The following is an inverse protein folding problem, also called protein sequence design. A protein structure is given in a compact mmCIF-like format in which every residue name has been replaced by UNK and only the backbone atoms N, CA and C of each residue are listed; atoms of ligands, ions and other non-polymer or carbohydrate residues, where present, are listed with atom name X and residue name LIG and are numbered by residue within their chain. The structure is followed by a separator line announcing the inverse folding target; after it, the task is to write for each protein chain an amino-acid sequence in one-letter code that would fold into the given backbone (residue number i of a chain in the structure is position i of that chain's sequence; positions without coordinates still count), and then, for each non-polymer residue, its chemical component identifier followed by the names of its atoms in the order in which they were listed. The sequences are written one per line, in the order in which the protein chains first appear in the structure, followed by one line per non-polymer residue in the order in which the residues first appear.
data_IF_369165547597
#
_entry.id   IF_369165547597
#
_cell.length_a   1.000
_cell.length_b   1.000
_cell.length_c   1.000
_cell.angle_alpha   90.00
_cell.angle_beta   90.00
_cell.angle_gamma   90.00
#
_symmetry.space_group_name_H-M   'P 1'
#
loop_
_entity.id
_entity.type
_entity.pdbx_description
1 polymer ?
#
# COMPACT_ATOMS: atom_id res chain seq x y z
N UNK A 1 19.41 12.80 -23.37
CA UNK A 1 18.29 12.66 -21.92
C UNK A 1 17.28 14.07 -21.52
N UNK A 2 16.46 14.44 -21.85
CA UNK A 2 15.71 15.18 -20.87
C UNK A 2 15.45 15.25 -19.51
N UNK A 3 15.78 16.34 -19.05
CA UNK A 3 15.59 15.78 -17.49
C UNK A 3 14.53 16.13 -17.04
N UNK A 4 14.15 15.01 -16.39
CA UNK A 4 12.53 15.52 -14.82
C UNK A 4 12.17 16.59 -14.98
N UNK A 5 11.06 17.40 -14.99
CA UNK A 5 11.04 18.22 -14.46
C UNK A 5 9.53 18.13 -13.61
N UNK A 6 8.63 17.71 -13.57
CA UNK A 6 8.38 17.32 -12.46
C UNK A 6 8.51 16.61 -11.27
N UNK A 7 8.63 18.06 -10.65
CA UNK A 7 9.20 17.79 -8.78
C UNK A 7 8.40 16.60 -8.08
N UNK A 8 7.35 16.00 -8.38
CA UNK A 8 6.55 15.07 -7.95
C UNK A 8 6.84 13.88 -8.36
N UNK A 9 7.14 13.54 -9.66
CA UNK A 9 8.21 12.48 -10.06
C UNK A 9 9.50 12.53 -9.98
N UNK A 10 10.19 13.37 -9.72
CA UNK A 10 11.53 13.25 -9.00
C UNK A 10 11.92 12.83 -7.59
N UNK A 11 10.70 12.61 -6.93
CA UNK A 11 10.28 11.98 -5.63
C UNK A 11 10.53 10.60 -5.82
N UNK A 12 9.74 10.22 -6.61
CA UNK A 12 9.86 8.64 -6.96
C UNK A 12 11.79 7.84 -7.48
N UNK A 13 12.00 7.36 -6.26
CA UNK A 13 13.30 6.47 -6.25
C UNK A 13 13.56 5.79 -5.10
N UNK A 14 13.80 5.01 -5.05
CA UNK A 14 14.29 3.65 -4.21
C UNK A 14 14.89 4.29 -2.49
N UNK A 15 15.49 5.85 -2.72
CA UNK A 15 15.65 5.94 -1.50
C UNK A 15 14.96 6.71 -1.02
N UNK A 16 13.74 7.36 -1.39
CA UNK A 16 12.30 7.79 -1.26
C UNK A 16 11.46 7.19 -0.80
N UNK A 17 11.23 6.04 -0.75
CA UNK A 17 10.39 4.96 -0.65
C UNK A 17 10.24 5.01 0.96
N UNK A 18 8.96 5.12 1.63
CA UNK A 18 8.94 5.59 2.89
C UNK A 18 8.16 4.03 3.30
N UNK A 19 6.96 3.38 2.15
CA UNK A 19 6.69 1.66 2.46
C UNK A 19 6.05 1.42 1.48
N UNK A 20 5.02 0.45 0.94
CA UNK A 20 4.72 -0.05 0.18
C UNK A 20 3.15 -0.68 0.69
N UNK A 21 2.45 -0.80 -0.22
CA UNK A 21 1.01 -1.69 -0.05
C UNK A 21 0.92 -2.61 -1.28
N UNK A 22 0.37 -4.29 -0.50
CA UNK A 22 0.18 -4.55 -0.84
C UNK A 22 -0.77 -5.40 -1.01
N UNK A 23 -1.91 -6.52 -1.65
CA UNK A 23 -3.38 -6.87 -2.01
C UNK A 23 -2.99 -8.51 -1.51
N UNK A 24 -4.05 -8.97 -1.06
CA UNK A 24 -4.06 -9.43 -0.34
C UNK A 24 -5.45 -10.84 -0.85
N UNK A 25 -5.23 -11.96 -1.25
CA UNK A 25 -6.59 -12.78 -1.70
C UNK A 25 -7.87 -12.31 -1.37
N UNK A 26 -8.71 -11.50 -1.66
CA UNK A 26 -10.33 -11.44 -1.41
C UNK A 26 -10.75 -12.50 -0.71
N UNK A 27 -10.76 -13.50 -1.01
CA UNK A 27 -11.07 -14.92 -0.33
C UNK A 27 -10.48 -15.27 0.99
N UNK A 28 -9.06 -14.22 1.72
CA UNK A 28 -8.50 -14.42 2.68
C UNK A 28 -9.53 -13.75 3.83
N UNK A 29 -10.51 -12.70 3.57
CA UNK A 29 -11.42 -11.76 4.29
C UNK A 29 -12.73 -12.78 4.55
N UNK A 30 -13.39 -13.56 3.22
CA UNK A 30 -14.81 -13.71 3.33
C UNK A 30 -15.15 -15.42 3.25
N UNK A 31 -13.41 -16.49 3.17
CA UNK A 31 -13.79 -17.78 3.43
C UNK A 31 -12.59 -18.10 3.52
N UNK A 32 -12.26 -19.24 4.91
CA UNK A 32 -11.09 -19.54 5.57
C UNK A 32 -9.99 -18.96 5.27
N UNK A 33 -9.20 -17.93 6.71
CA UNK A 33 -8.02 -17.74 6.35
C UNK A 33 -7.00 -18.54 6.47
N UNK A 34 -7.29 -19.83 6.70
CA UNK A 34 -6.17 -20.64 6.92
C UNK A 34 -5.65 -20.99 5.30
N UNK A 35 -6.53 -21.33 3.90
CA UNK A 35 -6.18 -21.30 3.02
C UNK A 35 -5.85 -19.93 2.13
N UNK A 36 -6.17 -18.65 2.53
CA UNK A 36 -6.00 -17.48 1.53
C UNK A 36 -5.46 -16.43 2.32
N UNK A 37 -4.58 -16.90 2.65
CA UNK A 37 -4.11 -15.81 3.16
C UNK A 37 -2.53 -15.67 2.38
N UNK A 38 -2.77 -15.07 1.45
CA UNK A 38 -1.96 -15.21 0.25
C UNK A 38 -1.88 -14.16 -0.64
N UNK A 39 -0.66 -13.81 -0.93
CA UNK A 39 -0.44 -12.05 -1.50
C UNK A 39 -1.28 -12.60 -2.89
N UNK A 40 -2.09 -11.72 -3.32
CA UNK A 40 -2.71 -11.71 -4.91
C UNK A 40 -1.82 -12.03 -5.78
N UNK A 41 -1.78 -13.01 -6.87
CA UNK A 41 -1.33 -13.42 -8.21
C UNK A 41 -1.44 -12.14 -8.72
N UNK A 42 -0.09 -11.99 -9.76
CA UNK A 42 0.26 -11.09 -10.63
C UNK A 42 -0.47 -9.37 -9.86
N UNK A 43 0.08 -9.25 -9.16
CA UNK A 43 -0.32 -7.75 -8.69
C UNK A 43 0.65 -6.94 -8.86
N UNK A 44 1.03 -5.32 -9.27
CA UNK A 44 2.59 -4.65 -8.77
C UNK A 44 1.88 -3.67 -7.36
N UNK A 45 2.71 -3.88 -6.41
CA UNK A 45 2.02 -3.27 -5.25
C UNK A 45 2.30 -1.77 -5.40
N UNK A 46 1.46 -0.78 -4.67
CA UNK A 46 1.84 0.70 -4.71
C UNK A 46 2.74 0.79 -4.16
N UNK A 47 3.72 1.87 -4.08
CA UNK A 47 4.93 2.83 -3.05
C UNK A 47 4.38 3.92 -3.08
N UNK A 48 4.51 4.44 -1.59
CA UNK A 48 4.10 5.74 -1.13
C UNK A 48 5.92 6.17 -0.93
N UNK A 49 6.00 7.33 -1.35
CA UNK A 49 7.07 8.05 -1.28
C UNK A 49 6.94 9.64 -0.50
N UNK A 50 8.38 10.12 0.11
CA UNK A 50 8.31 11.25 0.80
C UNK A 50 9.72 11.52 0.53
N UNK A 51 9.90 12.94 0.82
CA UNK A 51 11.02 13.38 0.40
C UNK A 51 11.74 14.00 1.66
N UNK A 52 12.94 14.19 2.02
CA UNK A 52 13.63 14.21 3.15
C UNK A 52 14.01 16.07 3.15
N UNK A 53 13.11 16.83 4.85
CA UNK A 53 13.04 18.18 4.72
C UNK A 53 11.34 18.46 3.89
N UNK A 54 10.82 17.69 3.65
CA UNK A 54 9.30 18.16 3.09
C UNK A 54 7.99 16.69 3.67
N UNK A 55 7.23 17.43 3.63
CA UNK A 55 5.70 17.04 4.34
C UNK A 55 4.84 16.46 2.72
N UNK A 56 5.63 16.81 1.90
CA UNK A 56 4.80 16.47 0.50
C UNK A 56 5.27 15.13 0.39
N UNK A 57 4.25 14.02 -0.02
CA UNK A 57 4.41 12.62 -0.78
C UNK A 57 3.92 12.34 -1.36
N UNK A 58 4.36 12.05 -3.20
CA UNK A 58 3.91 11.30 -4.07
C UNK A 58 3.05 9.88 -3.50
N UNK A 59 2.66 9.01 -4.15
CA UNK A 59 1.80 7.70 -4.89
C UNK A 59 1.78 7.31 -5.63
N UNK A 60 2.79 6.00 -5.93
CA UNK A 60 2.92 5.29 -7.36
C UNK A 60 2.28 4.10 -7.26
N UNK A 61 1.04 3.86 -8.04
CA UNK A 61 -0.32 2.82 -8.53
C UNK A 61 -0.10 2.45 -9.40
N UNK A 62 0.89 1.48 -9.97
CA UNK A 62 1.19 0.55 -11.10
C UNK A 62 -0.69 -0.12 -11.77
N UNK A 63 -0.85 -0.98 -10.81
CA UNK A 63 -1.99 -1.53 -11.05
C UNK A 63 -3.64 -1.05 -9.90
N UNK A 64 -3.79 0.13 -10.70
CA UNK A 64 -4.94 0.75 -10.24
C UNK A 64 -6.22 0.17 -10.60
N UNK A 65 -7.53 0.03 -9.97
CA UNK A 65 -8.58 -0.27 -10.30
C UNK A 65 -9.01 0.73 -11.81
N UNK A 66 -8.00 2.13 -12.21
CA UNK A 66 -8.27 3.09 -13.51
C UNK A 66 -7.35 3.16 -14.05
N UNK A 67 -5.97 2.19 -13.78
CA UNK A 67 -4.97 1.98 -14.47
C UNK A 67 -3.71 2.21 -14.42
N UNK A 68 -2.29 2.70 -14.68
CA UNK A 68 -1.55 2.89 -14.33
C UNK A 68 -1.66 4.88 -13.58
N UNK A 69 -0.89 5.14 -12.36
CA UNK A 69 -0.93 6.60 -11.99
C UNK A 69 -0.08 7.15 -10.84
N UNK A 70 0.68 7.87 -11.01
CA UNK A 70 1.79 8.62 -10.36
C UNK A 70 0.98 9.64 -9.96
N UNK A 71 0.73 9.75 -8.61
CA UNK A 71 -0.31 10.60 -8.53
C UNK A 71 0.69 12.74 -7.78
N UNK A 72 0.43 13.26 -8.05
CA UNK A 72 0.71 14.88 -7.74
C UNK A 72 1.30 14.50 -6.15
N UNK A 73 2.22 15.24 -5.95
CA UNK A 73 2.95 15.13 -4.61
C UNK A 73 1.87 16.28 -3.73
N UNK A 74 1.85 15.98 -2.20
CA UNK A 74 1.05 16.91 -1.87
C UNK A 74 1.05 16.24 -0.08
N UNK A 75 0.66 17.02 0.57
CA UNK A 75 0.48 16.53 2.45
C UNK A 75 -0.70 16.38 2.65
N UNK A 76 -0.04 15.18 3.19
CA UNK A 76 -1.08 13.81 3.61
C UNK A 76 -0.86 12.91 4.75
N UNK A 77 -1.50 12.52 5.60
CA UNK A 77 -1.51 12.03 6.87
C UNK A 77 -1.60 10.18 6.54
N UNK A 78 -0.87 9.89 7.00
CA UNK A 78 -1.25 7.87 6.74
C UNK A 78 -1.10 7.55 7.95
N UNK A 79 -2.10 6.50 8.12
CA UNK A 79 -2.44 5.47 9.13
C UNK A 79 -2.09 3.95 8.71
N UNK A 80 -1.63 3.26 9.49
CA UNK A 80 -1.54 2.23 9.25
C UNK A 80 -2.46 1.35 9.96
N UNK A 81 -4.31 0.53 9.60
CA UNK A 81 -5.49 0.25 10.22
C UNK A 81 -6.18 -1.34 10.20
N UNK A 82 -6.04 -1.96 11.12
CA UNK A 82 -6.60 -3.35 11.47
C UNK A 82 -7.65 -3.22 11.73
N UNK A 83 -8.57 -3.97 11.02
CA UNK A 83 -9.80 -3.88 11.63
C UNK A 83 -11.22 -4.04 10.55
N UNK A 84 -12.21 -3.69 10.54
CA UNK A 84 -13.56 -3.83 9.76
C UNK A 84 -13.65 -2.55 9.12
N UNK A 85 -12.62 -2.58 8.29
CA UNK A 85 -12.51 -1.27 7.78
C UNK A 85 -13.59 -0.61 6.34
N UNK A 86 -14.50 -1.50 5.83
CA UNK A 86 -15.33 -1.90 4.94
C UNK A 86 -16.79 -1.44 5.38
N UNK A 87 -16.87 -1.48 7.04
CA UNK A 87 -17.59 -1.56 7.03
C UNK A 87 -18.28 0.06 7.78
N UNK A 88 -17.46 1.00 8.10
CA UNK A 88 -17.18 2.01 8.75
C UNK A 88 -17.77 3.10 7.64
N UNK A 89 -18.42 3.99 7.93
CA UNK A 89 -18.63 5.15 7.05
C UNK A 89 -17.89 6.25 7.79
N UNK A 90 -17.63 6.45 8.86
CA UNK A 90 -17.20 7.74 9.47
C UNK A 90 -15.87 7.17 10.38
N UNK A 91 -15.28 7.41 9.44
CA UNK A 91 -13.34 7.17 9.80
C UNK A 91 -13.48 8.05 11.23
N UNK A 92 -13.19 9.02 11.20
CA UNK A 92 -12.49 9.75 12.20
C UNK A 92 -13.53 8.93 13.86
N UNK A 93 -14.65 8.49 13.95
CA UNK A 93 -15.54 8.00 15.14
C UNK A 93 -14.99 6.87 15.31
N UNK A 94 -14.80 6.46 14.00
CA UNK A 94 -14.20 5.30 14.38
C UNK A 94 -12.52 4.49 14.38
N UNK A 95 -11.98 5.98 14.56
CA UNK A 95 -10.83 5.97 15.30
C UNK A 95 -10.63 6.94 16.47
N UNK A 96 -11.40 7.75 17.13
CA UNK A 96 -11.78 7.93 18.33
C UNK A 96 -12.46 7.36 19.11
N UNK A 97 -13.59 6.64 18.89
CA UNK A 97 -14.27 5.98 19.96
C UNK A 97 -13.27 4.60 20.76
N UNK A 98 -13.54 5.10 21.90
CA UNK A 98 -12.43 4.77 23.64
C UNK A 98 -10.85 4.40 23.24
N UNK A 99 -10.73 5.82 22.68
CA UNK A 99 -9.34 6.05 22.13
C UNK A 99 -8.31 5.38 23.36
N UNK A 100 -7.90 4.30 22.97
CA UNK A 100 -6.80 4.23 24.17
C UNK A 100 -5.41 3.84 23.04
N UNK A 101 -3.96 4.63 23.94
CA UNK A 101 -2.61 4.35 23.58
C UNK A 101 -2.79 2.62 24.33
N UNK A 102 -1.91 1.51 23.35
CA UNK A 102 -1.57 0.33 23.88
C UNK A 102 0.06 0.59 24.08
N UNK A 103 0.45 0.32 23.41
CA UNK A 103 1.86 0.72 23.53
C UNK A 103 2.96 1.54 22.21
N UNK A 104 3.95 2.07 22.00
CA UNK A 104 4.51 2.52 21.82
C UNK A 104 3.64 3.25 20.88
N UNK A 105 4.11 3.34 19.72
CA UNK A 105 3.17 4.13 18.47
C UNK A 105 1.69 3.23 18.56
N UNK A 106 0.91 2.48 19.17
CA UNK A 106 0.13 1.62 18.91
C UNK A 106 -1.27 2.00 19.19
N UNK A 107 -2.04 2.66 19.19
CA UNK A 107 -3.57 2.62 19.38
C UNK A 107 -4.62 1.83 19.27
N UNK A 108 -5.78 1.64 19.92
CA UNK A 108 -6.60 0.87 19.78
C UNK A 108 -8.09 1.75 19.83
N UNK A 109 -8.95 1.72 19.10
CA UNK A 109 -10.36 2.07 19.50
C UNK A 109 -10.96 1.02 19.21
N UNK A 110 -12.78 1.33 19.64
CA UNK A 110 -13.51 0.13 19.59
C UNK A 110 -13.74 -0.65 18.30
N UNK A 111 -13.42 -0.08 17.47
CA UNK A 111 -13.18 -0.84 15.90
C UNK A 111 -11.60 -0.65 15.38
N UNK A 112 -10.71 -0.43 15.56
CA UNK A 112 -9.53 -0.76 14.91
C UNK A 112 -8.50 -1.09 16.09
N UNK A 113 -7.18 -1.40 15.84
CA UNK A 113 -6.03 -0.77 16.16
C UNK A 113 -4.89 -0.64 15.43
N UNK A 114 -4.20 0.70 15.40
CA UNK A 114 -4.07 1.73 14.47
C UNK A 114 -2.56 2.39 14.54
N UNK A 115 -2.26 2.67 14.11
CA UNK A 115 -0.55 3.72 14.31
C UNK A 115 -0.57 4.28 13.21
N UNK A 116 -0.38 5.49 13.77
CA UNK A 116 -0.39 7.09 12.50
C UNK A 116 0.94 6.91 11.81
N UNK A 117 1.29 6.49 10.61
CA UNK A 117 2.33 6.73 10.10
C UNK A 117 3.37 7.56 9.78
N UNK A 118 2.70 8.98 9.85
CA UNK A 118 2.89 10.54 9.85
C UNK A 118 2.59 10.81 8.51
N UNK A 119 3.35 12.38 8.02
CA UNK A 119 3.00 13.61 6.75
C UNK A 119 4.39 13.15 6.31
N UNK A 120 5.60 12.68 6.57
CA UNK A 120 6.76 12.87 6.08
C UNK A 120 7.45 11.73 5.70
N UNK A 121 8.80 11.82 5.15
CA UNK A 121 9.50 10.38 4.91
C UNK A 121 10.40 10.16 6.33
N UNK A 122 11.01 11.01 6.72
CA UNK A 122 11.31 10.53 8.17
C UNK A 122 10.50 10.19 9.07
N UNK A 123 8.83 10.75 9.26
CA UNK A 123 8.06 10.11 9.92
C UNK A 123 7.46 8.37 9.75
N UNK A 124 7.55 8.47 8.42
CA UNK A 124 7.62 7.08 7.93
C UNK A 124 8.57 5.65 8.30
N UNK A 125 9.87 6.64 8.41
CA UNK A 125 11.05 5.27 8.55
C UNK A 125 11.03 5.60 10.37
N UNK A 126 11.10 6.48 11.05
CA UNK A 126 10.53 6.20 12.17
C UNK A 126 9.71 5.59 12.94
N UNK A 127 8.26 5.78 12.53
CA UNK A 127 7.21 4.80 12.88
C UNK A 127 7.27 3.53 12.47
N UNK A 128 7.54 3.59 11.30
CA UNK A 128 8.08 2.04 10.70
C UNK A 128 9.12 1.21 11.67
N UNK A 129 10.12 1.95 12.14
CA UNK A 129 11.20 1.50 12.70
C UNK A 129 10.30 1.09 14.31
N UNK A 130 9.66 1.69 14.84
CA UNK A 130 9.01 1.70 16.22
C UNK A 130 8.30 0.74 16.17
N UNK A 131 7.50 0.58 14.85
CA UNK A 131 6.37 -0.88 14.86
C UNK A 131 7.25 -2.04 14.73
N UNK A 132 8.03 -2.06 14.31
CA UNK A 132 9.18 -3.57 13.78
C UNK A 132 9.76 -3.68 15.81
N UNK A 133 10.40 -2.59 16.40
CA UNK A 133 10.37 -3.05 17.54
C UNK A 133 9.66 -3.44 18.81
N UNK A 134 8.13 -2.93 18.35
CA UNK A 134 6.96 -2.93 19.28
C UNK A 134 6.05 -4.21 18.87
N UNK A 135 6.46 -4.73 17.83
CA UNK A 135 5.83 -5.93 17.06
C UNK A 135 6.11 -7.24 17.74
N UNK A 136 5.29 -8.47 17.60
CA UNK A 136 5.64 -9.73 18.03
C UNK A 136 6.47 -10.59 16.88
N UNK A 137 7.78 -11.09 16.30
CA UNK A 137 7.97 -11.02 15.30
C UNK A 137 7.60 -12.58 15.15
N UNK A 138 6.75 -12.97 14.01
CA UNK A 138 6.39 -14.14 13.72
C UNK A 138 6.30 -14.49 12.19
N UNK A 139 6.11 -15.95 11.60
CA UNK A 139 6.84 -16.48 10.46
C UNK A 139 5.73 -16.59 9.75
N UNK A 140 5.28 -16.63 8.22
CA UNK A 140 4.08 -16.33 7.39
C UNK A 140 3.37 -17.95 8.00
N UNK A 141 4.55 -19.01 8.21
CA UNK A 141 3.44 -20.31 8.62
C UNK A 141 2.93 -19.82 9.99
N UNK A 142 3.49 -19.16 11.11
CA UNK A 142 2.67 -19.34 12.48
C UNK A 142 1.42 -17.59 12.34
N UNK A 143 1.90 -16.81 11.24
CA UNK A 143 0.40 -16.18 10.95
C UNK A 143 -0.81 -16.82 10.70
N UNK A 144 -0.52 -18.21 9.01
CA UNK A 144 -1.68 -19.11 8.78
C UNK A 144 -2.11 -20.01 9.98
N UNK A 145 -1.13 -20.03 10.30
CA UNK A 145 -1.66 -21.44 11.27
C UNK A 145 -2.45 -21.10 12.63
N UNK A 146 -2.51 -19.96 13.44
CA UNK A 146 -2.98 -18.66 14.25
C UNK A 146 -4.36 -18.07 13.54
N UNK A 147 -4.48 -18.10 12.44
CA UNK A 147 -5.43 -17.71 11.77
C UNK A 147 -6.53 -18.65 11.64
N UNK A 148 -6.28 -19.55 11.07
CA UNK A 148 -6.40 -20.70 10.68
C UNK A 148 -7.18 -21.13 11.33
N UNK A 149 -6.54 -21.62 12.76
CA UNK A 149 -7.30 -22.33 14.14
C UNK A 149 -8.09 -21.17 14.81
N UNK A 150 -7.92 -20.00 14.26
CA UNK A 150 -8.33 -18.49 15.12
C UNK A 150 -8.11 -18.65 16.76
N UNK A 151 -7.03 -18.82 17.01
CA UNK A 151 -6.73 -18.73 18.04
C UNK A 151 -5.64 -17.68 18.46
N UNK A 152 -5.68 -17.03 17.89
CA UNK A 152 -4.70 -15.47 18.14
C UNK A 152 -5.01 -14.82 19.87
N UNK A 153 -4.21 -15.06 20.82
CA UNK A 153 -4.23 -14.26 21.85
C UNK A 153 -3.51 -13.46 22.70
N UNK A 154 -3.76 -13.36 23.90
CA UNK A 154 -2.48 -12.31 24.21
C UNK A 154 -3.10 -11.13 24.89
N UNK A 155 -2.37 -9.94 24.73
CA UNK A 155 -2.97 -8.49 24.66
C UNK A 155 -2.99 -7.60 23.39
N UNK A 156 -3.48 -6.75 23.04
CA UNK A 156 -3.66 -5.69 21.88
C UNK A 156 -2.26 -5.29 21.53
N UNK A 157 -2.14 -5.82 20.17
CA UNK A 157 -0.63 -5.33 20.21
C UNK A 157 -0.48 -5.37 18.60
N UNK A 158 0.94 -5.55 18.02
CA UNK A 158 1.13 -6.00 16.31
C UNK A 158 2.03 -7.06 16.76
N UNK A 159 2.22 -7.50 15.49
CA UNK A 159 2.68 -8.62 14.95
C UNK A 159 3.30 -8.48 13.75
N UNK A 160 4.53 -8.66 13.23
CA UNK A 160 5.64 -8.22 12.12
C UNK A 160 5.70 -9.59 11.58
N UNK A 161 5.95 -9.88 10.41
CA UNK A 161 6.47 -11.07 9.37
C UNK A 161 7.15 -10.96 9.32
N UNK A 162 8.64 -11.60 9.67
CA UNK A 162 9.95 -11.57 9.51
C UNK A 162 10.39 -12.70 8.26
N UNK A 163 9.74 -13.49 8.38
CA UNK A 163 9.82 -14.39 7.23
C UNK A 163 8.84 -15.17 6.65
N UNK A 164 9.31 -15.61 5.31
CA UNK A 164 8.00 -16.19 4.14
C UNK A 164 7.39 -15.45 3.32
N UNK A 165 6.45 -15.93 2.89
CA UNK A 165 5.79 -15.34 1.57
C UNK A 165 5.14 -13.85 1.71
N UNK A 166 4.36 -13.71 3.34
CA UNK A 166 4.40 -12.10 3.80
C UNK A 166 5.25 -11.52 4.56
N UNK A 167 6.40 -11.88 4.35
CA UNK A 167 7.62 -10.91 4.94
C UNK A 167 7.68 -9.21 4.73
N UNK A 168 7.22 -8.67 6.01
CA UNK A 168 7.66 -6.92 5.65
C UNK A 168 6.48 -6.73 5.96
N UNK A 169 4.88 -7.58 6.14
CA UNK A 169 3.64 -6.90 6.45
C UNK A 169 3.79 -6.27 7.70
N UNK A 170 2.89 -5.97 8.27
CA UNK A 170 2.29 -5.90 10.17
C UNK A 170 0.60 -6.57 10.21
N UNK A 171 0.73 -6.92 11.31
CA UNK A 171 -1.03 -7.45 11.34
C UNK A 171 -1.24 -7.03 12.81
N UNK A 172 -2.11 -6.79 13.33
CA UNK A 172 -2.78 -6.33 14.52
C UNK A 172 -3.77 -7.59 15.21
N UNK A 173 -3.26 -7.96 16.53
CA UNK A 173 -4.40 -8.75 17.53
C UNK A 173 -5.02 -7.57 18.19
N UNK A 174 -6.31 -8.17 18.52
CA UNK A 174 -7.59 -7.07 19.46
C UNK A 174 -7.94 -7.98 20.34
N UNK A 175 -7.56 -7.63 21.86
CA UNK A 175 -7.70 -8.60 23.13
C UNK A 175 -9.40 -8.39 23.36
N UNK A 176 -10.04 -7.13 22.86
CA UNK A 176 -11.80 -7.19 23.34
C UNK A 176 -12.19 -8.04 21.78
N UNK A 177 -11.50 -8.46 20.45
CA UNK A 177 -11.85 -8.94 19.90
C UNK A 177 -12.48 -7.76 18.23
N UNK A 178 -12.51 -8.06 17.80
CA UNK A 178 -13.04 -6.86 16.44
C UNK A 178 -14.30 -6.78 15.90
N UNK A 179 -15.33 -7.84 16.30
CA UNK A 179 -16.42 -7.91 16.36
C UNK A 179 -17.11 -7.46 17.91
N UNK A 180 -18.37 -6.73 18.56
CA UNK A 180 -19.48 -6.43 19.44
C UNK A 180 -20.06 -7.87 18.93
N UNK A 181 -19.88 -8.95 19.64
CA UNK A 181 -20.91 -9.61 19.52
C UNK A 181 -20.93 -10.49 20.70
N UNK A 182 -22.21 -10.84 21.07
CA UNK A 182 -22.75 -11.76 22.98
C UNK A 182 -22.08 -13.34 22.29
N UNK A 183 -21.89 -13.66 21.53
CA UNK A 183 -21.66 -14.79 21.04
C UNK A 183 -19.99 -14.99 20.89
N UNK A 184 -19.16 -16.17 20.92
CA UNK A 184 -18.13 -16.65 21.14
C UNK A 184 -17.74 -16.27 19.10
N UNK A 185 -17.27 -15.17 18.85
CA UNK A 185 -16.73 -15.14 17.58
C UNK A 185 -15.34 -15.83 17.04
N UNK A 186 -15.58 -16.46 15.95
CA UNK A 186 -13.66 -17.09 15.70
C UNK A 186 -12.99 -15.71 14.79
N UNK A 187 -13.80 -14.78 14.26
CA UNK A 187 -13.11 -13.69 13.34
C UNK A 187 -12.49 -12.87 15.16
N UNK A 188 -12.98 -13.13 16.33
CA UNK A 188 -12.37 -12.20 17.37
C UNK A 188 -11.13 -12.90 17.75
N UNK A 189 -10.73 -14.04 16.78
CA UNK A 189 -9.40 -14.70 17.82
C UNK A 189 -8.40 -14.72 16.52
N UNK A 190 -8.87 -13.78 15.48
CA UNK A 190 -7.63 -13.95 14.07
C UNK A 190 -6.86 -12.14 14.17
N UNK A 191 -5.55 -12.55 14.01
CA UNK A 191 -4.45 -11.22 13.19
C UNK A 191 -5.57 -10.85 12.31
N UNK A 192 -5.37 -9.13 11.85
CA UNK A 192 -6.01 -8.53 11.11
C UNK A 192 -4.93 -7.62 10.30
N UNK A 193 -4.92 -7.71 9.05
CA UNK A 193 -3.53 -6.73 8.41
C UNK A 193 -3.99 -5.15 8.93
N UNK A 194 -2.69 -4.43 8.94
CA UNK A 194 -2.67 -3.17 8.79
C UNK A 194 -2.63 -3.11 7.55
N UNK A 195 -3.87 -2.37 7.09
CA UNK A 195 -4.20 -1.92 6.14
C UNK A 195 -3.67 -0.47 5.88
N UNK A 196 -3.46 0.41 4.40
CA UNK A 196 -3.69 1.67 4.72
C UNK A 196 -4.58 2.75 4.81
N UNK A 197 -5.03 3.50 5.41
CA UNK A 197 -5.31 4.75 5.29
C UNK A 197 -4.96 5.92 5.52
N UNK A 198 -5.34 6.83 4.53
CA UNK A 198 -5.10 8.15 4.21
C UNK A 198 -5.59 9.08 3.48
N UNK A 199 -5.44 10.92 3.94
CA UNK A 199 -6.13 11.35 3.22
C UNK A 199 -5.47 12.78 3.20
N UNK A 200 -5.83 13.83 2.62
CA UNK A 200 -4.94 15.38 2.62
C UNK A 200 -5.44 16.02 3.53
N UNK A 201 -4.29 16.62 3.96
CA UNK A 201 -4.51 17.79 4.58
C UNK A 201 -3.66 19.18 4.06
N UNK A 202 -4.32 20.02 4.88
CA UNK A 202 -3.26 21.92 4.33
C UNK A 202 -2.09 21.44 4.90
N UNK A 203 -0.98 22.42 4.45
CA UNK A 203 0.25 22.40 4.81
C UNK A 203 0.58 23.11 6.41
N UNK A 204 -0.79 23.66 6.65
CA UNK A 204 -0.90 24.58 7.99
C UNK A 204 -1.39 23.38 9.19
N UNK A 205 -1.67 21.87 8.87
CA UNK A 205 -2.26 21.22 9.38
C UNK A 205 -1.44 20.30 10.12
N UNK A 206 0.09 20.04 9.33
CA UNK A 206 1.32 19.59 9.66
C UNK A 206 1.84 18.92 11.36
N UNK A 207 1.72 19.95 11.71
CA UNK A 207 2.16 20.16 13.24
C UNK A 207 0.85 19.67 14.27
N UNK A 208 -0.44 19.55 14.11
CA UNK A 208 -1.78 19.38 14.03
C UNK A 208 -1.16 17.65 14.04
N UNK A 209 -0.92 17.31 12.84
CA UNK A 209 -1.17 16.24 12.32
C UNK A 209 0.01 15.03 12.81
N UNK A 210 1.18 15.83 13.46
CA UNK A 210 2.21 15.10 14.08
C UNK A 210 2.35 15.09 15.95
N UNK A 211 0.83 15.55 16.20
CA UNK A 211 0.95 15.62 17.43
C UNK A 211 0.95 14.31 18.16
N UNK A 212 1.60 14.14 19.61
CA UNK A 212 1.60 12.91 20.02
C UNK A 212 1.19 12.94 21.85
N UNK A 213 1.25 11.90 22.45
CA UNK A 213 0.90 11.91 23.42
C UNK A 213 -0.85 12.58 24.03
N UNK A 214 -0.69 14.00 24.88
CA UNK A 214 -1.69 14.53 24.76
C UNK A 214 -2.31 15.43 23.41
N UNK A 215 -1.61 15.51 22.59
CA UNK A 215 -1.62 16.51 21.25
C UNK A 215 -2.32 15.36 20.49
N UNK A 216 -2.42 14.37 20.49
CA UNK A 216 -2.74 12.95 19.32
C UNK A 216 -4.27 12.77 18.97
N UNK A 217 -5.11 13.66 19.89
CA UNK A 217 -6.45 14.23 19.75
C UNK A 217 -6.57 14.76 18.62
N UNK A 218 -5.46 15.92 18.14
CA UNK A 218 -5.41 17.08 17.51
C UNK A 218 -5.19 16.14 16.19
N UNK A 219 -4.66 14.78 15.95
CA UNK A 219 -4.38 14.71 14.65
C UNK A 219 -5.60 13.73 14.90
N UNK A 220 -6.12 13.11 15.33
CA UNK A 220 -7.72 12.30 14.97
C UNK A 220 -8.58 13.17 14.29
N UNK A 221 -8.58 14.72 15.14
CA UNK A 221 -9.48 15.47 14.65
C UNK A 221 -9.60 16.02 13.16
N UNK A 222 -8.44 15.91 12.48
CA UNK A 222 -8.19 16.05 11.45
C UNK A 222 -8.79 15.27 10.30
N UNK A 223 -8.74 13.61 10.58
CA UNK A 223 -9.11 13.03 10.10
C UNK A 223 -10.59 12.90 9.54
N UNK A 224 -10.98 13.18 8.08
CA UNK A 224 -12.15 13.04 7.43
C UNK A 224 -13.45 12.53 8.24
N UNK A 225 -14.72 13.06 8.42
CA UNK A 225 -15.47 11.80 8.47
C UNK A 225 -16.50 10.92 7.70
N UNK A 226 -16.59 12.24 6.40
CA UNK A 226 -17.20 10.94 5.41
C UNK A 226 -15.76 10.20 4.95
N UNK A 227 -16.69 8.89 4.59
CA UNK A 227 -15.82 7.74 4.14
C UNK A 227 -15.61 8.05 2.77
N UNK A 228 -15.68 8.65 1.74
CA UNK A 228 -14.99 8.87 0.52
C UNK A 228 -14.21 10.08 0.16
N UNK A 229 -13.91 10.66 1.43
CA UNK A 229 -12.52 11.91 1.34
C UNK A 229 -11.43 11.00 2.19
N UNK A 230 -11.72 9.57 2.25
CA UNK A 230 -10.35 8.55 3.31
C UNK A 230 -10.03 7.60 1.85
N UNK A 231 -9.10 7.76 1.69
CA UNK A 231 -8.37 6.18 0.93
C UNK A 231 -8.29 5.02 1.60
N UNK A 232 -8.35 3.83 1.68
CA UNK A 232 -8.21 3.01 3.10
C UNK A 232 -8.36 1.57 2.25
N UNK A 233 -7.18 0.56 2.41
CA UNK A 233 -7.20 -0.27 2.21
C UNK A 233 -5.75 -1.02 1.61
N UNK A 234 -5.48 -2.24 1.30
CA UNK A 234 -3.87 -2.74 1.02
C UNK A 234 -2.83 -2.76 1.84
N UNK A 235 -2.42 -3.74 2.33
CA UNK A 235 -1.73 -4.45 3.56
C UNK A 235 -0.14 -3.54 3.18
N UNK A 236 -0.09 -3.12 4.69
CA UNK A 236 1.44 -2.28 4.90
C UNK A 236 2.43 -3.14 4.64
N UNK A 237 3.37 -2.96 3.72
CA UNK A 237 4.63 -3.99 3.08
C UNK A 237 5.95 -2.55 3.58
N UNK A 238 6.85 -3.55 4.25
CA UNK A 238 8.03 -2.44 4.71
C UNK A 238 9.07 -2.07 3.10
N UNK A 239 9.79 -1.31 2.56
CA UNK A 239 10.19 -1.37 1.19
C UNK A 239 11.21 -2.15 1.10
N UNK A 240 11.85 -2.41 1.49
CA UNK A 240 13.02 -3.68 1.89
C UNK A 240 12.34 -5.19 1.52
N UNK A 241 11.24 -5.50 2.33
CA UNK A 241 10.65 -6.77 1.57
C UNK A 241 9.94 -6.78 0.35
N UNK A 242 8.85 -5.31 0.18
CA UNK A 242 8.83 -5.37 -1.22
C UNK A 242 9.67 -5.27 -2.03
N UNK A 243 10.83 -4.70 -2.10
CA UNK A 243 12.15 -4.95 -3.20
C UNK A 243 12.07 -6.30 -3.20
N UNK A 244 12.05 -6.95 -2.11
CA UNK A 244 12.78 -8.29 -2.15
C UNK A 244 11.51 -9.43 -2.60
N UNK A 245 10.53 -8.93 -2.38
CA UNK A 245 8.95 -9.50 -3.30
C UNK A 245 8.91 -9.44 -4.98
N UNK A 246 9.09 -8.53 -5.33
CA UNK A 246 9.97 -7.58 -6.72
C UNK A 246 10.64 -8.73 -7.11
N UNK A 247 11.81 -8.60 -6.54
CA UNK A 247 12.98 -9.52 -7.06
C UNK A 247 12.66 -10.79 -6.98
N UNK A 248 11.62 -11.37 -6.18
CA UNK A 248 11.29 -13.53 -6.70
C UNK A 248 10.50 -12.85 -7.48
N UNK A 249 9.69 -12.34 -8.16
CA UNK A 249 8.76 -12.17 -9.50
C UNK A 249 9.21 -12.48 -10.20
N UNK A 250 8.41 -13.08 -10.89
CA UNK A 250 8.65 -13.18 -13.36
C UNK A 250 6.89 -12.32 -12.99
N UNK A 251 6.95 -11.42 -14.11
CA UNK A 251 6.00 -10.37 -14.36
C UNK A 251 5.86 -10.67 -16.03
N UNK A 252 4.69 -11.62 -16.47
CA UNK A 252 4.28 -11.59 -17.86
C UNK A 252 4.50 -10.15 -18.45
N UNK A 253 5.13 -10.18 -19.77
CA UNK A 253 4.89 -9.08 -20.13
C UNK A 253 4.15 -9.86 -21.98
N UNK A 254 3.81 -8.36 -22.70
CA UNK A 254 3.87 -8.36 -24.46
C UNK A 254 4.81 -9.40 -25.11
N UNK A 255 6.11 -8.77 -25.26
CA UNK A 255 7.34 -9.27 -25.42
C UNK A 255 8.03 -10.64 -24.73
N UNK A 256 7.57 -10.78 -23.57
CA UNK A 256 8.35 -12.02 -22.68
C UNK A 256 8.02 -11.82 -21.13
N UNK A 257 8.54 -12.53 -20.54
CA UNK A 257 8.62 -12.32 -19.06
C UNK A 257 9.40 -11.88 -18.61
N UNK A 258 9.27 -10.84 -17.78
CA UNK A 258 10.43 -9.37 -17.05
C UNK A 258 10.82 -10.06 -15.71
N UNK A 259 12.04 -9.73 -15.47
CA UNK A 259 12.12 -10.15 -13.85
C UNK A 259 12.17 -8.99 -13.47
N UNK A 260 10.88 -9.39 -12.53
CA UNK A 260 11.02 -8.24 -11.31
C UNK A 260 11.36 -6.93 -10.50
N UNK A 261 12.56 -7.83 -10.29
CA UNK A 261 14.20 -6.51 -10.00
C UNK A 261 14.04 -5.44 -10.76
N UNK A 262 13.98 -5.97 -12.45
CA UNK A 262 14.03 -5.13 -13.32
C UNK A 262 12.75 -4.17 -13.48
N UNK A 263 11.94 -4.68 -13.24
CA UNK A 263 10.20 -3.56 -12.83
C UNK A 263 10.51 -2.56 -11.94
N UNK A 264 10.91 -3.04 -10.91
CA UNK A 264 11.72 -1.89 -9.54
C UNK A 264 12.39 -1.16 -9.75
N UNK A 265 13.28 -1.61 -10.15
CA UNK A 265 14.75 -0.54 -10.93
C UNK A 265 14.32 0.44 -12.04
N UNK A 266 13.45 0.06 -12.93
CA UNK A 266 12.48 1.00 -13.84
C UNK A 266 11.58 1.95 -13.18
N UNK A 267 11.13 1.74 -11.57
CA UNK A 267 10.28 2.96 -11.63
C UNK A 267 11.16 4.28 -10.72
N UNK A 268 12.55 3.77 -10.66
CA UNK A 268 13.20 4.77 -10.41
C UNK A 268 13.53 5.70 -11.55
N UNK A 269 13.40 5.08 -13.16
CA UNK A 269 13.73 5.99 -14.04
C UNK A 269 12.34 7.25 -14.60
N UNK A 270 11.28 6.87 -14.24
CA UNK A 270 10.59 8.01 -13.85
C UNK A 270 10.65 8.52 -12.85
N UNK A 271 11.39 8.98 -12.12
CA UNK A 271 11.90 10.12 -10.82
C UNK A 271 13.05 10.60 -11.88
N UNK A 272 13.84 9.90 -12.72
CA UNK A 272 15.09 10.29 -12.87
C UNK A 272 14.59 11.23 -14.57
N UNK A 273 13.77 10.91 -15.39
CA UNK A 273 13.61 11.49 -17.07
C UNK A 273 12.49 11.23 -17.20
N UNK A 274 12.14 12.40 -18.45
CA UNK A 274 11.11 12.94 -19.09
C UNK A 274 10.61 11.08 -19.74
N UNK A 275 9.28 10.76 -19.24
CA UNK A 275 8.88 9.56 -19.74
C UNK A 275 7.80 9.60 -20.51
N UNK A 276 7.84 9.12 -21.63
CA UNK A 276 6.71 8.92 -22.43
C UNK A 276 5.96 7.49 -22.33
N UNK A 277 4.40 7.04 -22.13
CA UNK A 277 4.03 6.00 -22.24
C UNK A 277 3.92 5.46 -23.47
N UNK A 278 5.03 4.42 -23.51
CA UNK A 278 5.52 4.14 -25.37
C UNK A 278 5.16 2.79 -25.12
N UNK A 279 4.82 2.21 -26.03
CA UNK A 279 4.40 0.70 -26.31
C UNK A 279 5.32 0.10 -27.70
N UNK A 280 6.00 -1.42 -27.25
CA UNK A 280 6.80 -1.56 -28.56
C UNK A 280 5.26 -2.97 -29.37
N UNK A 281 5.03 -2.50 -30.21
CA UNK A 281 4.02 -4.08 -30.67
C UNK A 281 4.79 -4.39 -32.12
N UNK A 282 4.95 -5.34 -32.65
CA UNK A 282 4.94 -5.77 -34.05
C UNK A 282 6.49 -5.15 -34.41
N UNK A 283 7.27 -4.60 -33.84
CA UNK A 283 8.59 -4.02 -34.06
C UNK A 283 8.60 -2.59 -34.62
N UNK A 284 7.18 -2.00 -33.73
CA UNK A 284 6.60 -0.49 -33.92
C UNK A 284 6.41 0.10 -32.65
N UNK A 285 7.43 1.34 -32.50
CA UNK A 285 7.23 2.20 -30.86
C UNK A 285 6.44 2.77 -30.80
N UNK A 286 5.39 2.91 -30.30
CA UNK A 286 4.14 3.88 -30.33
C UNK A 286 4.65 4.79 -29.24
N UNK A 287 5.24 6.24 -29.60
CA UNK A 287 5.15 6.72 -27.96
C UNK A 287 3.88 7.63 -27.69
N UNK A 288 3.34 7.10 -26.70
CA UNK A 288 2.16 7.68 -26.01
C UNK A 288 2.39 9.25 -25.62
N UNK A 289 1.44 9.62 -24.81
CA UNK A 289 1.48 10.76 -24.22
C UNK A 289 2.95 10.71 -23.42
N UNK A 290 3.16 11.76 -22.79
CA UNK A 290 4.56 12.22 -21.62
C UNK A 290 3.37 11.75 -20.48
N UNK A 291 4.17 11.18 -19.12
CA UNK A 291 4.12 10.92 -18.23
C UNK A 291 4.81 12.12 -17.39
N UNK A 292 2.98 12.43 -16.76
CA UNK A 292 3.00 13.46 -15.89
C UNK A 292 2.97 12.82 -14.44
N UNK A 293 2.47 13.93 -13.67
CA UNK A 293 1.85 13.51 -12.34
C UNK A 293 0.32 13.62 -12.07
N UNK A 294 -0.32 12.54 -11.39
CA UNK A 294 -2.26 13.09 -11.31
C UNK A 294 -3.06 12.46 -12.49
N UNK A 295 -2.03 12.41 -13.81
CA UNK A 295 -2.84 11.98 -14.90
C UNK A 295 -2.71 10.38 -14.75
N UNK A 296 -4.36 9.84 -15.10
CA UNK A 296 -4.04 8.25 -15.55
C UNK A 296 -3.41 8.03 -16.94
N UNK A 297 -2.52 7.66 -16.93
CA UNK A 297 -1.76 7.27 -18.51
C UNK A 297 -2.22 6.30 -19.29
N UNK A 298 -2.87 5.19 -18.17
CA UNK A 298 -3.46 4.02 -19.05
C UNK A 298 -4.71 3.56 -18.26
N UNK A 299 -5.89 4.64 -18.80
CA UNK A 299 -7.16 4.63 -18.37
C UNK A 299 -7.85 2.76 -18.68
N UNK A 300 -8.31 2.16 -17.46
CA UNK A 300 -8.88 0.69 -18.02
C UNK A 300 -9.48 0.65 -19.02
N UNK A 301 -9.75 1.32 -19.77
CA UNK A 301 -10.85 1.43 -20.94
C UNK A 301 -9.64 1.83 -22.37
N UNK A 302 -8.56 1.97 -21.96
CA UNK A 302 -7.59 2.47 -23.24
C UNK A 302 -7.05 0.94 -23.38
N UNK A 303 -7.35 0.16 -22.32
CA UNK A 303 -6.60 -1.07 -22.53
C UNK A 303 -8.11 -2.25 -23.82
N UNK A 304 -8.98 -1.99 -23.90
CA UNK A 304 -10.26 -2.46 -24.76
C UNK A 304 -10.04 -1.67 -26.48
N UNK A 305 -8.80 -0.84 -26.59
CA UNK A 305 -8.67 -0.03 -27.67
C UNK A 305 -7.61 -0.63 -28.14
N UNK A 306 -6.44 -1.42 -27.90
CA UNK A 306 -5.35 -1.65 -27.83
C UNK A 306 -5.65 -3.11 -28.78
N UNK A 307 -4.75 -3.13 -30.02
CA UNK A 307 -4.90 -4.59 -30.73
C UNK A 307 -3.93 -5.42 -30.23
N UNK A 308 -3.79 -5.85 -29.50
CA UNK A 308 -2.86 -7.02 -29.39
C UNK A 308 -3.27 -7.73 -27.72
N UNK A 309 -4.75 -8.51 -28.12
CA UNK A 309 -4.84 -9.51 -26.98
C UNK A 309 -4.46 -10.98 -28.17
N UNK A 310 -4.05 -12.19 -26.79
CA UNK A 310 -3.98 -13.23 -26.90
C UNK A 310 -5.55 -13.47 -27.06
N UNK A 311 -6.71 -13.66 -28.11
CA UNK A 311 -7.53 -14.06 -27.48
C UNK A 311 -8.45 -14.71 -26.66
N UNK A 312 -7.10 -15.96 -25.80
CA UNK A 312 -7.70 -16.88 -24.78
C UNK A 312 -7.20 -15.91 -23.42
N UNK A 313 -6.60 -15.03 -23.53
CA UNK A 313 -6.31 -14.02 -22.17
C UNK A 313 -7.35 -13.07 -21.60
N UNK A 314 -7.79 -13.43 -20.33
CA UNK A 314 -8.38 -12.50 -20.03
C UNK A 314 -8.23 -11.45 -19.82
N UNK A 315 -9.04 -10.46 -19.81
CA UNK A 315 -8.71 -8.62 -20.10
C UNK A 315 -7.78 -7.96 -18.43
N UNK A 316 -8.15 -8.78 -17.49
CA UNK A 316 -7.01 -8.37 -16.12
C UNK A 316 -5.42 -8.92 -16.31
N UNK A 317 -5.39 -9.74 -17.16
CA UNK A 317 -4.08 -10.45 -17.39
C UNK A 317 -3.37 -9.36 -18.44
N UNK A 318 -4.27 -9.29 -19.87
CA UNK A 318 -3.99 -8.66 -20.67
C UNK A 318 -3.00 -7.23 -20.26
N UNK A 319 -4.10 -6.29 -18.86
CA UNK A 319 -3.78 -5.34 -18.44
C UNK A 319 -2.70 -5.57 -18.25
N UNK A 320 -2.22 -6.94 -17.25
CA UNK A 320 -1.16 -6.36 -16.50
C UNK A 320 0.20 -6.48 -17.21
N UNK A 321 -0.19 -7.63 -18.37
CA UNK A 321 1.06 -7.45 -19.30
C UNK A 321 1.81 -6.24 -20.00
N UNK A 322 -0.10 -5.44 -20.62
CA UNK A 322 0.59 -4.99 -21.22
C UNK A 322 1.15 -3.57 -20.40
N UNK A 323 0.82 -3.30 -18.85
CA UNK A 323 1.74 -2.39 -18.08
C UNK A 323 2.96 -2.84 -17.98
N UNK A 324 3.08 -4.35 -17.67
CA UNK A 324 4.56 -4.60 -17.15
C UNK A 324 4.90 -3.73 -18.46
N UNK A 325 4.83 -4.28 -19.77
CA UNK A 325 5.53 -4.14 -21.30
C UNK A 325 5.86 -2.81 -21.16
N UNK A 326 5.03 -1.82 -20.99
CA UNK A 326 5.50 -0.23 -20.42
C UNK A 326 6.66 -0.07 -19.80
N UNK A 327 6.73 -0.23 -18.54
CA UNK A 327 7.43 -0.14 -17.40
C UNK A 327 8.87 -0.95 -18.14
N UNK A 328 8.84 -1.48 -18.39
CA UNK A 328 10.22 -2.83 -19.22
C UNK A 328 10.44 -1.67 -20.28
N UNK A 329 9.52 -1.35 -21.18
CA UNK A 329 10.12 -0.61 -22.05
C UNK A 329 10.89 1.18 -21.75
N UNK A 330 10.26 1.64 -20.40
CA UNK A 330 11.48 2.57 -19.75
C UNK A 330 12.70 2.77 -20.97
N UNK A 331 13.13 3.84 -21.37
CA UNK A 331 14.54 3.75 -21.87
C UNK A 331 14.90 4.77 -21.35
N UNK A 332 16.51 4.63 -21.00
CA UNK A 332 17.47 5.97 -21.32
C UNK A 332 17.75 6.21 -22.18
N UNK A 333 17.45 7.49 -22.97
CA UNK A 333 17.71 7.90 -24.30
C UNK A 333 18.14 9.22 -23.97
#
# INVERSE_FOLDING_TARGET
MPQQTDATLQMINANNAGFGTVRLDPRAESSNYEDHLVLQGTQLPSTYYGLAGSDNTTRFRPLHQAGFLATTARTRVYFAVAGMINQITNPRTALSSSLQQVQGPVYKSKYYVFVRLGVSLADFQATIAAMIANAQAITTGDLVDMNGRSQATGPTGLYYVNAGALEGTFWARKNAGWESSFFPSKINKRLRPLCLMDFRIQPNQVAAAQGTGAAYAASIALVPTARNQVHTGHTLMTPAALANWYAGQNFASLAGNVAGATIWNKYDWLGQYQQNASFATNNYDVAGPQIASGSEYYAREFFNLFPVTNPNANAKTAQSQSIVSMIDGFVNN
#
